data_IF_488889147725
#
_entry.id   IF_488889147725
#
_cell.length_a   1.000
_cell.length_b   1.000
_cell.length_c   1.000
_cell.angle_alpha   90.00
_cell.angle_beta   90.00
_cell.angle_gamma   90.00
#
_symmetry.space_group_name_H-M   'P 1'
#
loop_
_entity.id
_entity.type
_entity.pdbx_description
1 polymer ?
#
# COMPACT_ATOMS: atom_id res chain seq x y z
N UNK A 1 2.76 7.71 16.96
CA UNK A 1 2.95 8.92 15.97
C UNK A 1 2.06 9.15 15.36
N UNK A 2 1.02 10.16 14.95
CA UNK A 2 0.23 10.80 14.18
C UNK A 2 0.45 10.98 12.83
N UNK A 3 0.57 11.00 11.72
CA UNK A 3 1.43 11.74 10.74
C UNK A 3 -0.17 11.86 9.06
N UNK A 4 -0.35 12.87 9.21
CA UNK A 4 -1.58 13.61 8.19
C UNK A 4 -0.06 14.33 7.13
N UNK A 5 -1.01 13.84 6.30
CA UNK A 5 -0.75 14.38 4.85
C UNK A 5 -1.92 15.12 4.02
N UNK A 6 -2.12 16.06 3.66
CA UNK A 6 -2.47 17.18 3.12
C UNK A 6 -2.48 17.53 2.08
N UNK A 7 -2.59 17.29 0.24
CA UNK A 7 -2.12 17.72 -0.94
C UNK A 7 -3.05 18.67 -1.05
N UNK A 8 -2.49 20.57 -1.39
CA UNK A 8 -3.43 21.70 -1.56
C UNK A 8 -4.25 21.50 -2.88
N UNK A 9 -5.40 22.18 -3.51
CA UNK A 9 -5.78 22.19 -4.13
C UNK A 9 -4.99 22.04 -5.81
N UNK A 10 -5.68 21.99 -7.12
CA UNK A 10 -4.91 22.27 -8.53
C UNK A 10 -5.16 23.86 -8.48
N UNK A 11 -4.30 23.93 -9.61
CA UNK A 11 -4.35 25.58 -9.82
C UNK A 11 -5.58 26.10 -10.45
N UNK A 12 -5.71 27.23 -10.12
CA UNK A 12 -6.84 28.25 -10.42
C UNK A 12 -7.03 28.31 -12.02
N UNK A 13 -8.14 27.15 -12.03
CA UNK A 13 -8.69 26.68 -12.96
C UNK A 13 -9.03 25.39 -13.35
N UNK A 14 -8.92 24.53 -12.66
CA UNK A 14 -9.70 23.32 -12.39
C UNK A 14 -10.95 23.45 -12.19
N UNK A 15 -11.70 22.97 -13.02
CA UNK A 15 -13.17 22.62 -12.69
C UNK A 15 -13.16 21.14 -11.71
N UNK A 16 -12.07 20.73 -11.57
CA UNK A 16 -11.74 19.55 -10.42
C UNK A 16 -10.82 20.01 -9.06
N UNK A 17 -11.91 19.92 -8.42
CA UNK A 17 -11.59 20.28 -7.16
C UNK A 17 -11.58 18.75 -6.10
N UNK A 18 -9.95 17.95 -6.18
CA UNK A 18 -10.05 16.86 -5.31
C UNK A 18 -9.41 17.17 -4.07
N UNK A 19 -10.16 17.16 -3.19
CA UNK A 19 -9.45 16.80 -1.65
C UNK A 19 -9.64 15.67 -1.35
N UNK A 20 -8.09 15.35 -0.82
CA UNK A 20 -7.90 14.17 -0.03
C UNK A 20 -7.03 13.99 1.02
N UNK A 21 -7.36 12.98 2.03
CA UNK A 21 -6.91 12.88 3.64
C UNK A 21 -6.43 11.76 3.74
N UNK A 22 -5.47 11.16 4.26
CA UNK A 22 -5.32 10.31 5.16
C UNK A 22 -4.41 10.62 6.46
N UNK A 23 -5.22 9.07 7.07
CA UNK A 23 -5.19 9.41 8.66
C UNK A 23 -4.03 8.00 8.74
N UNK A 24 -3.53 7.64 9.69
CA UNK A 24 -2.78 6.12 10.39
C UNK A 24 -2.65 6.46 11.68
N UNK A 25 -2.72 5.32 12.47
CA UNK A 25 -2.29 4.70 13.48
C UNK A 25 -1.37 3.26 13.41
N UNK A 26 -0.18 4.03 14.09
CA UNK A 26 0.86 2.91 14.61
C UNK A 26 1.29 2.45 15.95
N UNK A 27 1.15 1.33 16.52
CA UNK A 27 1.63 0.56 17.14
C UNK A 27 3.14 -0.47 16.64
N UNK A 28 4.34 -0.38 17.77
CA UNK A 28 5.03 -0.82 18.01
C UNK A 28 5.59 -1.42 18.76
N UNK A 29 5.74 -3.38 19.21
CA UNK A 29 6.25 -3.18 20.44
C UNK A 29 7.92 -4.21 19.45
N UNK A 30 8.98 -4.04 20.52
CA UNK A 30 10.10 -4.75 20.60
C UNK A 30 10.75 -5.00 21.27
N UNK A 31 11.19 -6.40 21.77
CA UNK A 31 11.82 -7.29 22.53
C UNK A 31 13.01 -8.01 22.13
N UNK A 32 13.97 -7.77 23.15
CA UNK A 32 15.19 -8.20 22.67
C UNK A 32 15.59 -9.15 24.54
N UNK A 33 15.87 -10.33 23.61
CA UNK A 33 16.39 -11.13 25.02
C UNK A 33 17.72 -11.49 24.73
N UNK A 34 18.77 -11.09 25.64
CA UNK A 34 19.87 -11.20 25.57
C UNK A 34 21.29 -10.96 24.40
N UNK A 35 20.87 -10.12 23.43
CA UNK A 35 21.08 -9.71 22.24
C UNK A 35 20.69 -10.83 21.18
N UNK A 36 20.41 -11.80 21.52
CA UNK A 36 20.42 -13.49 20.89
C UNK A 36 18.78 -13.15 19.53
N UNK A 37 17.96 -13.09 20.66
CA UNK A 37 16.77 -13.45 20.19
C UNK A 37 15.77 -11.97 20.22
N UNK A 38 15.54 -11.62 19.10
CA UNK A 38 14.96 -10.40 18.82
C UNK A 38 13.56 -10.66 18.23
N UNK A 39 12.63 -10.28 18.87
CA UNK A 39 11.03 -10.44 17.87
C UNK A 39 10.75 -8.72 18.04
N UNK A 40 9.99 -8.31 17.09
CA UNK A 40 9.12 -7.35 16.56
C UNK A 40 7.69 -7.37 16.18
N UNK A 41 6.99 -7.13 16.91
CA UNK A 41 5.16 -6.74 16.23
C UNK A 41 5.35 -5.12 16.00
N UNK A 42 4.63 -5.26 14.84
CA UNK A 42 3.98 -3.89 14.72
C UNK A 42 2.17 -4.03 14.14
N UNK A 43 1.54 -3.28 14.59
CA UNK A 43 0.32 -3.32 14.14
C UNK A 43 -0.01 -1.52 13.44
N UNK A 44 -0.59 -1.18 12.12
CA UNK A 44 -0.40 -0.15 11.83
C UNK A 44 -2.38 -0.21 11.07
N UNK A 45 -3.29 1.13 11.67
CA UNK A 45 -4.71 1.28 10.90
C UNK A 45 -4.17 2.20 10.04
N UNK A 46 -4.70 2.40 8.82
CA UNK A 46 -4.60 3.40 7.99
C UNK A 46 -6.19 3.40 7.45
N UNK A 47 -6.17 4.91 7.29
CA UNK A 47 -7.70 5.59 6.67
C UNK A 47 -7.31 6.18 5.94
N UNK A 48 -8.14 6.62 4.40
CA UNK A 48 -8.06 7.22 3.37
C UNK A 48 -9.36 7.81 2.68
N UNK A 49 -9.24 8.95 2.43
CA UNK A 49 -10.58 9.49 2.17
C UNK A 49 -10.93 9.58 0.53
N UNK A 50 -10.39 8.85 -0.15
CA UNK A 50 -10.57 8.00 -1.60
C UNK A 50 -11.37 6.82 -1.25
N UNK A 51 -11.28 6.46 -0.46
CA UNK A 51 -12.59 5.32 -0.25
C UNK A 51 -14.20 5.81 0.23
N UNK A 52 -15.31 5.28 -0.03
CA UNK A 52 -16.36 5.32 0.60
C UNK A 52 -16.64 5.15 2.06
N UNK A 53 -17.65 5.83 2.51
CA UNK A 53 -17.39 5.89 4.14
C UNK A 53 -17.60 4.22 4.57
N UNK A 54 -18.09 3.41 4.22
CA UNK A 54 -17.54 1.80 4.77
C UNK A 54 -16.59 1.02 4.41
N UNK A 55 -15.21 1.51 3.47
CA UNK A 55 -13.86 1.28 3.27
C UNK A 55 -12.78 2.41 3.46
N UNK A 56 -13.10 3.02 4.06
CA UNK A 56 -12.70 4.54 4.14
C UNK A 56 -11.15 3.73 5.21
N UNK A 57 -12.03 3.28 6.44
CA UNK A 57 -10.80 3.08 7.31
C UNK A 57 -10.42 1.25 6.92
N UNK A 58 -9.91 0.97 5.90
CA UNK A 58 -9.82 -0.38 4.52
C UNK A 58 -9.59 -1.52 5.51
N UNK A 59 -8.18 -0.89 6.37
CA UNK A 59 -7.24 -2.52 6.32
C UNK A 59 -6.02 -2.52 7.77
N UNK A 60 -6.43 -3.36 9.03
CA UNK A 60 -5.08 -3.03 9.70
C UNK A 60 -4.18 -4.33 9.36
N UNK A 61 -2.83 -3.40 9.14
CA UNK A 61 -2.00 -3.93 8.68
C UNK A 61 -1.04 -4.77 10.16
N UNK A 62 -1.18 -5.22 10.36
CA UNK A 62 -0.16 -6.38 11.53
C UNK A 62 1.19 -6.70 10.67
N UNK A 63 2.35 -6.53 11.37
CA UNK A 63 3.45 -7.07 10.79
C UNK A 63 4.36 -8.01 11.88
N UNK A 64 4.72 -9.01 12.21
CA UNK A 64 5.64 -9.59 12.74
C UNK A 64 7.15 -9.73 12.16
N UNK A 65 8.23 -10.00 13.25
CA UNK A 65 9.33 -9.91 12.56
C UNK A 65 10.04 -10.99 14.18
N UNK A 66 11.12 -12.02 13.56
CA UNK A 66 11.87 -12.47 14.02
C UNK A 66 13.20 -12.62 13.65
N UNK A 67 14.47 -12.40 14.69
CA UNK A 67 15.33 -12.41 14.10
C UNK A 67 16.45 -12.96 15.54
N UNK A 68 17.04 -13.98 15.24
CA UNK A 68 18.33 -15.53 16.25
C UNK A 68 19.40 -14.82 15.41
N UNK A 69 20.42 -14.31 16.68
CA UNK A 69 21.93 -14.52 16.67
C UNK A 69 22.08 -15.50 17.16
N UNK A 70 22.34 -16.59 16.12
CA UNK A 70 22.83 -18.30 16.20
C UNK A 70 23.81 -18.03 16.76
N UNK A 71 24.59 -17.12 16.22
CA UNK A 71 27.06 -17.20 16.61
C UNK A 71 26.98 -16.62 18.19
N UNK A 72 25.90 -16.20 18.65
CA UNK A 72 25.88 -15.93 20.33
C UNK A 72 25.36 -16.63 20.96
N UNK A 73 25.57 -17.96 20.72
CA UNK A 73 24.52 -19.39 21.21
C UNK A 73 26.65 -20.29 22.00
N UNK A 74 26.18 -20.47 22.98
CA UNK A 74 27.39 -21.31 23.52
C UNK A 74 28.17 -22.16 22.76
N UNK A 75 27.15 -22.94 21.66
CA UNK A 75 27.45 -24.10 21.20
C UNK A 75 28.24 -23.25 19.90
N UNK A 76 28.21 -22.47 19.69
CA UNK A 76 28.48 -21.69 17.77
C UNK A 76 30.05 -20.96 18.93
N UNK A 77 30.86 -21.19 19.73
CA UNK A 77 32.24 -20.86 20.25
C UNK A 77 33.32 -21.79 19.16
N UNK A 78 32.98 -22.81 18.56
CA UNK A 78 33.82 -23.56 18.10
C UNK A 78 34.31 -23.53 16.71
N UNK A 79 32.78 -22.86 16.49
CA UNK A 79 32.98 -22.43 14.62
C UNK A 79 33.37 -21.15 14.38
N UNK A 80 33.22 -20.45 15.52
CA UNK A 80 32.87 -18.34 15.59
C UNK A 80 34.81 -18.13 15.26
N UNK A 81 35.62 -18.73 14.79
CA UNK A 81 37.02 -18.38 14.52
C UNK A 81 36.82 -18.56 13.03
N UNK A 82 35.98 -19.10 12.07
CA UNK A 82 35.74 -19.46 10.81
C UNK A 82 34.81 -18.63 10.46
N UNK A 83 33.25 -18.96 11.11
CA UNK A 83 32.13 -18.12 10.85
C UNK A 83 31.97 -17.26 12.14
N UNK A 84 32.21 -15.92 11.82
CA UNK A 84 32.01 -14.93 12.76
C UNK A 84 30.64 -14.38 13.21
N UNK A 85 29.81 -14.50 12.43
CA UNK A 85 28.30 -13.82 12.63
C UNK A 85 27.49 -15.07 11.54
N UNK A 86 26.62 -15.58 12.22
CA UNK A 86 24.92 -15.96 11.60
C UNK A 86 23.89 -15.80 12.14
N UNK A 87 23.51 -15.19 11.47
CA UNK A 87 22.00 -14.45 12.18
C UNK A 87 20.36 -15.09 11.25
N UNK A 88 19.98 -15.45 11.53
CA UNK A 88 18.74 -16.14 10.86
C UNK A 88 17.53 -14.67 10.98
N UNK A 89 16.80 -14.51 10.35
CA UNK A 89 15.85 -13.92 9.97
C UNK A 89 14.73 -14.11 9.43
N UNK A 90 13.31 -13.70 10.02
CA UNK A 90 12.10 -14.02 9.72
C UNK A 90 10.89 -12.83 9.68
N UNK A 91 10.41 -12.72 8.58
CA UNK A 91 9.14 -12.02 8.98
C UNK A 91 7.89 -11.78 7.85
N UNK A 92 6.86 -11.96 8.78
CA UNK A 92 5.64 -11.56 8.01
C UNK A 92 4.64 -10.59 8.02
N UNK A 93 4.02 -9.78 7.42
CA UNK A 93 3.67 -8.55 7.24
C UNK A 93 2.50 -8.23 6.26
N UNK A 94 1.52 -7.06 6.53
CA UNK A 94 0.79 -7.01 5.14
C UNK A 94 1.29 -5.45 5.20
N UNK A 95 0.87 -4.63 4.15
CA UNK A 95 0.79 -3.32 3.72
C UNK A 95 -0.12 -3.33 2.51
N UNK A 96 -1.12 -2.39 3.02
CA UNK A 96 -2.29 -1.84 2.03
C UNK A 96 -1.60 -0.67 0.95
N UNK A 97 -2.27 -0.73 0.04
CA UNK A 97 -1.92 0.09 -1.19
C UNK A 97 -3.21 1.11 -1.52
N UNK A 98 -3.89 2.48 -1.50
CA UNK A 98 -4.73 3.44 -1.99
C UNK A 98 -4.35 4.24 -3.32
N UNK A 99 -3.58 3.82 -3.97
CA UNK A 99 -3.05 4.32 -5.25
C UNK A 99 -4.19 3.78 -6.42
N UNK A 100 -5.48 4.39 -6.30
CA UNK A 100 -6.24 4.73 -7.26
C UNK A 100 -6.87 6.29 -7.59
N UNK A 101 -7.35 6.48 -8.93
CA UNK A 101 -7.74 7.74 -9.24
C UNK A 101 -8.70 8.21 -7.95
N UNK A 102 -8.68 9.46 -7.35
CA UNK A 102 -9.74 9.61 -6.81
C UNK A 102 -11.19 9.71 -6.98
N UNK A 103 -12.22 9.77 -6.00
CA UNK A 103 -13.38 10.07 -6.06
C UNK A 103 -14.31 8.82 -7.09
N UNK A 104 -13.52 7.76 -7.53
CA UNK A 104 -14.18 6.69 -7.78
C UNK A 104 -15.03 5.58 -7.21
N UNK A 105 -15.20 6.18 -6.02
CA UNK A 105 -16.56 5.11 -5.35
C UNK A 105 -17.77 6.64 -5.40
N UNK A 106 -17.28 7.62 -5.97
CA UNK A 106 -18.88 8.75 -6.36
C UNK A 106 -18.98 8.53 -7.58
N UNK A 107 -19.95 8.80 -7.95
CA UNK A 107 -20.32 9.18 -9.67
C UNK A 107 -20.22 10.59 -10.07
N UNK A 108 -19.05 11.23 -11.10
CA UNK A 108 -18.28 12.40 -11.25
C UNK A 108 -19.66 12.82 -12.21
N UNK A 109 -19.45 14.15 -12.46
CA UNK A 109 -20.12 14.66 -13.50
C UNK A 109 -19.33 15.32 -13.99
N UNK A 110 -19.29 15.41 -15.39
CA UNK A 110 -17.59 16.29 -15.93
C UNK A 110 -18.93 17.18 -16.71
N UNK A 111 -18.17 18.49 -17.50
CA UNK A 111 -18.63 18.99 -18.42
C UNK A 111 -18.03 18.71 -19.50
N UNK A 112 -19.05 17.35 -20.55
CA UNK A 112 -19.32 16.94 -21.54
C UNK A 112 -19.90 17.03 -22.01
N UNK A 113 -19.68 17.04 -23.69
CA UNK A 113 -21.30 17.07 -24.20
C UNK A 113 -21.61 18.57 -24.84
N UNK A 114 -20.66 19.17 -24.86
CA UNK A 114 -21.02 20.44 -25.77
C UNK A 114 -21.50 20.59 -26.75
N UNK A 115 -22.56 21.17 -26.76
CA UNK A 115 -23.68 20.87 -28.06
C UNK A 115 -23.52 22.67 -28.53
N UNK A 116 -24.43 22.67 -30.06
CA UNK A 116 -24.21 23.94 -30.56
C UNK A 116 -26.13 23.58 -31.07
N UNK A 117 -26.83 24.31 -30.57
CA UNK A 117 -28.04 24.10 -30.78
C UNK A 117 -28.24 24.99 -31.87
N UNK A 118 -27.62 25.52 -32.22
CA UNK A 118 -28.41 26.76 -33.83
C UNK A 118 -26.77 27.24 -34.28
N UNK A 119 -25.82 27.23 -35.37
CA UNK A 119 -25.05 27.40 -35.67
C UNK A 119 -24.92 29.25 -36.39
N UNK A 120 -26.02 29.99 -36.05
CA UNK A 120 -25.98 30.99 -36.43
C UNK A 120 -26.13 31.75 -35.67
N UNK A 121 -26.00 31.29 -33.81
CA UNK A 121 -25.80 32.42 -32.53
C UNK A 121 -24.75 32.15 -31.93
N UNK A 122 -24.11 31.57 -32.40
CA UNK A 122 -22.18 31.06 -31.82
C UNK A 122 -22.28 30.54 -30.88
N UNK A 123 -23.24 30.62 -30.24
CA UNK A 123 -22.61 30.21 -28.48
C UNK A 123 -23.14 28.02 -28.18
N UNK A 124 -21.65 28.41 -27.72
CA UNK A 124 -21.34 26.58 -27.29
C UNK A 124 -22.16 27.06 -25.63
N UNK A 125 -23.42 25.69 -25.66
CA UNK A 125 -23.67 25.42 -24.36
C UNK A 125 -22.94 24.53 -24.08
N UNK A 126 -22.61 24.69 -22.45
CA UNK A 126 -21.47 23.40 -21.41
C UNK A 126 -22.56 22.48 -21.29
N UNK A 127 -22.44 21.51 -22.01
CA UNK A 127 -23.14 19.98 -22.00
C UNK A 127 -22.43 19.17 -20.58
N UNK A 128 -22.89 18.76 -19.87
CA UNK A 128 -22.46 17.90 -18.66
C UNK A 128 -22.84 16.49 -18.47
N UNK A 129 -21.92 15.21 -18.61
CA UNK A 129 -22.46 14.24 -18.75
C UNK A 129 -21.60 13.34 -17.33
N UNK A 130 -22.35 12.10 -17.44
CA UNK A 130 -21.59 11.21 -16.46
C UNK A 130 -20.37 10.10 -17.31
N UNK A 131 -19.03 10.80 -17.08
CA UNK A 131 -18.32 10.28 -17.54
C UNK A 131 -17.54 9.06 -16.86
N UNK A 132 -17.73 8.49 -15.70
CA UNK A 132 -17.31 7.19 -15.20
C UNK A 132 -18.14 6.51 -14.03
N UNK A 133 -17.98 5.81 -14.48
CA UNK A 133 -18.64 4.45 -13.19
C UNK A 133 -18.18 4.43 -12.10
N UNK A 134 -18.60 5.01 -10.87
CA UNK A 134 -18.83 4.82 -9.51
C UNK A 134 -18.90 3.20 -8.88
N UNK A 135 -17.52 2.98 -8.33
CA UNK A 135 -17.08 1.65 -7.69
C UNK A 135 -17.54 1.96 -5.85
N UNK A 136 -18.56 1.97 -5.52
CA UNK A 136 -18.87 2.11 -4.28
C UNK A 136 -18.51 1.21 -2.91
N UNK A 137 -18.03 0.18 -3.79
CA UNK A 137 -17.22 -1.41 -3.07
C UNK A 137 -15.56 -1.29 -2.98
N UNK A 138 -14.69 -0.40 -3.79
CA UNK A 138 -13.48 -0.30 -4.03
C UNK A 138 -12.87 -0.41 -2.35
N UNK A 139 -11.69 -1.22 -2.13
CA UNK A 139 -11.66 -1.11 -1.03
C UNK A 139 -10.06 -1.60 -1.26
N UNK A 140 -9.67 -1.26 0.01
CA UNK A 140 -7.91 -1.42 0.31
C UNK A 140 -7.20 -2.73 -0.66
N UNK A 141 -6.39 -2.25 -1.23
CA UNK A 141 -5.61 -3.60 -1.55
C UNK A 141 -4.87 -4.39 -0.62
N UNK A 142 -4.76 -5.09 -0.03
CA UNK A 142 -3.71 -5.58 0.67
C UNK A 142 -2.62 -6.29 0.33
N UNK A 143 -1.45 -6.04 0.27
CA UNK A 143 0.25 -6.76 -0.19
C UNK A 143 0.63 -7.52 1.12
N UNK A 144 0.56 -8.44 1.00
CA UNK A 144 0.75 -9.72 2.34
C UNK A 144 2.57 -10.61 1.91
N UNK A 145 3.78 -9.98 2.35
CA UNK A 145 4.40 -10.70 2.24
C UNK A 145 5.19 -11.21 3.43
N UNK A 146 6.04 -12.18 3.06
CA UNK A 146 6.98 -13.48 3.83
C UNK A 146 8.23 -13.66 3.53
N UNK A 147 9.12 -13.08 4.56
CA UNK A 147 10.52 -13.28 4.36
C UNK A 147 11.37 -13.99 4.81
N UNK A 148 12.22 -14.96 4.71
CA UNK A 148 13.18 -15.45 5.22
C UNK A 148 14.64 -15.06 4.92
N UNK A 149 15.65 -14.97 5.89
CA UNK A 149 17.07 -13.82 5.71
C UNK A 149 17.69 -14.84 6.52
N UNK A 150 19.09 -15.06 5.70
CA UNK A 150 20.05 -15.59 6.37
C UNK A 150 21.27 -14.59 6.18
N UNK A 151 21.93 -14.53 7.40
CA UNK A 151 23.12 -13.34 7.57
C UNK A 151 24.25 -13.66 7.60
N UNK A 152 25.93 -14.14 7.21
CA UNK A 152 26.59 -14.65 7.69
C UNK A 152 27.95 -13.74 7.74
N UNK A 153 28.59 -14.34 8.35
CA UNK A 153 30.18 -13.38 8.05
C UNK A 153 31.08 -14.67 8.50
N UNK A 154 32.68 -14.32 7.81
CA UNK A 154 33.16 -15.31 7.30
C UNK A 154 34.56 -14.43 7.73
N UNK A 155 36.30 -15.67 8.19
CA UNK A 155 37.56 -14.74 8.06
C UNK A 155 37.61 -13.34 8.71
N UNK A 156 37.11 -13.43 9.71
CA UNK A 156 37.10 -12.06 10.92
C UNK A 156 36.51 -10.82 10.24
N UNK A 157 34.93 -11.23 9.62
CA UNK A 157 34.34 -10.55 8.75
C UNK A 157 35.12 -9.99 7.41
N UNK A 158 35.90 -10.75 6.52
CA UNK A 158 36.35 -10.05 5.77
C UNK A 158 35.58 -10.56 4.08
N UNK A 159 34.53 -11.46 4.75
CA UNK A 159 33.52 -11.85 3.66
C UNK A 159 32.28 -11.88 4.13
N UNK A 160 31.25 -11.75 3.79
CA UNK A 160 29.97 -11.39 4.45
C UNK A 160 28.88 -11.96 2.95
N UNK A 161 28.03 -12.67 4.16
CA UNK A 161 26.97 -13.76 2.70
C UNK A 161 25.77 -13.23 3.77
N UNK A 162 24.92 -12.42 2.33
CA UNK A 162 23.16 -12.12 2.54
C UNK A 162 22.48 -13.23 1.69
N UNK A 163 21.51 -13.67 1.87
CA UNK A 163 20.70 -14.73 1.14
C UNK A 163 19.47 -14.16 1.59
N UNK A 164 18.27 -13.61 0.84
CA UNK A 164 17.02 -13.50 1.27
C UNK A 164 15.89 -14.02 0.53
N UNK A 165 15.25 -15.19 0.60
CA UNK A 165 14.17 -15.74 0.25
C UNK A 165 12.59 -15.11 0.48
N UNK A 166 12.12 -14.43 -0.52
CA UNK A 166 10.40 -13.60 0.07
C UNK A 166 9.36 -14.00 -1.23
N UNK A 167 7.84 -14.13 -0.40
CA UNK A 167 7.04 -14.57 -1.44
C UNK A 167 6.16 -13.34 -0.72
N UNK A 168 5.37 -12.51 -2.04
CA UNK A 168 4.34 -11.75 -1.66
C UNK A 168 3.50 -11.59 -2.26
N UNK A 169 2.31 -11.89 -1.83
CA UNK A 169 0.98 -12.04 -2.29
C UNK A 169 -0.04 -10.83 -2.30
N UNK A 170 -0.71 -10.74 -3.35
CA UNK A 170 -1.29 -9.36 -3.33
C UNK A 170 -3.13 -9.69 -3.22
N UNK A 171 -3.72 -9.03 -2.42
CA UNK A 171 -5.20 -9.47 -2.25
C UNK A 171 -5.83 -8.17 -2.29
N UNK A 172 -7.05 -8.24 -3.04
CA UNK A 172 -8.19 -7.18 -3.53
C UNK A 172 -7.54 -6.44 -4.23
N UNK A 173 -6.39 -6.66 -5.45
CA UNK A 173 -6.13 -5.49 -6.31
C UNK A 173 -6.71 -4.77 -6.73
N UNK A 174 -6.75 -3.43 -6.77
CA UNK A 174 -7.60 -2.86 -7.43
C UNK A 174 -6.94 -2.17 -9.09
N UNK A 175 -7.64 -2.80 -10.33
CA UNK A 175 -7.55 -2.54 -11.16
C UNK A 175 -8.40 -1.98 -12.11
N UNK A 176 -7.95 -0.87 -13.37
CA UNK A 176 -9.04 -0.59 -14.22
C UNK A 176 -9.77 -2.00 -14.98
N UNK A 177 -11.25 -1.71 -14.92
CA UNK A 177 -11.80 -2.84 -15.56
C UNK A 177 -12.40 -2.20 -16.92
N UNK A 178 -12.19 -2.76 -18.11
CA UNK A 178 -12.77 -1.54 -19.31
C UNK A 178 -13.76 -2.69 -19.34
N UNK A 179 -14.87 -2.21 -19.59
CA UNK A 179 -16.05 -2.63 -19.55
C UNK A 179 -16.71 -2.61 -20.92
N UNK A 180 -16.54 -3.19 -21.92
CA UNK A 180 -17.29 -3.01 -23.45
C UNK A 180 -18.50 -2.77 -23.67
N UNK A 181 -18.46 -1.25 -23.83
CA UNK A 181 -20.38 -1.07 -23.78
C UNK A 181 -20.74 -1.70 -24.72
N UNK A 182 -20.38 -2.70 -26.02
CA UNK A 182 -21.65 -3.10 -26.84
C UNK A 182 -22.93 -4.51 -25.97
N UNK A 183 -22.35 -4.93 -24.48
CA UNK A 183 -23.10 -5.90 -24.42
C UNK A 183 -24.31 -5.51 -23.63
N UNK A 184 -24.53 -4.34 -23.52
CA UNK A 184 -25.86 -3.32 -22.21
C UNK A 184 -26.98 -3.09 -23.78
N UNK A 185 -26.90 -2.92 -25.02
CA UNK A 185 -27.37 -2.55 -26.14
C UNK A 185 -28.84 -4.00 -26.72
N UNK A 186 -28.26 -4.91 -26.36
CA UNK A 186 -29.18 -6.25 -26.73
C UNK A 186 -29.73 -6.61 -25.78
N UNK A 187 -30.48 -6.05 -25.12
CA UNK A 187 -31.75 -6.71 -24.15
C UNK A 187 -32.88 -6.10 -23.90
#
# INVERSE_FOLDING_TARGET
>A
MLLIVVRGPNAPGSINDYSTHRVGLLGRLQYNYKGKYLLSGLVRRDGSSRFGRDYRWGGTFPSVSAAWNISDEPFWKSIKSTVNRFKLRLSSGSVGNDSFSDYEFASTIASEGDYVFDPADGGELIGTSIISYANKDIKWETSVSNNIGVDMSFLKNKFTLTADYYVTNKKDMIFPVTTGILWSILR
#
